data_IF_109522552785
#
_entry.id   IF_109522552785
#
_cell.length_a   1.000
_cell.length_b   1.000
_cell.length_c   1.000
_cell.angle_alpha   90.00
_cell.angle_beta   90.00
_cell.angle_gamma   90.00
#
_symmetry.space_group_name_H-M   'P 1'
#
loop_
_entity.id
_entity.type
_entity.pdbx_description
1 polymer ?
#
# COMPACT_ATOMS: atom_id res chain seq x y z
N UNK A 1 -10.92 -28.02 -23.39
CA UNK A 1 -11.79 -28.95 -23.55
C UNK A 1 -11.94 -30.07 -22.95
N UNK A 2 -13.13 -30.84 -21.88
CA UNK A 2 -12.23 -32.44 -21.54
C UNK A 2 -12.58 -33.12 -23.03
N UNK A 3 -11.95 -34.26 -22.77
CA UNK A 3 -11.71 -35.40 -23.63
C UNK A 3 -12.74 -35.79 -24.20
N UNK A 4 -13.76 -36.10 -22.97
CA UNK A 4 -14.71 -36.88 -23.66
C UNK A 4 -15.94 -36.29 -24.17
N UNK A 5 -16.29 -34.55 -24.01
CA UNK A 5 -16.45 -33.49 -24.97
C UNK A 5 -16.32 -33.75 -26.29
N UNK A 6 -15.37 -34.19 -26.31
CA UNK A 6 -14.60 -34.12 -28.08
C UNK A 6 -15.00 -35.56 -28.71
N UNK A 7 -15.26 -36.53 -28.10
CA UNK A 7 -15.53 -38.17 -28.49
C UNK A 7 -16.83 -38.42 -28.38
N UNK A 8 -17.72 -37.27 -27.84
CA UNK A 8 -19.06 -36.93 -27.94
C UNK A 8 -19.44 -36.53 -28.86
N UNK A 9 -18.88 -35.40 -29.32
CA UNK A 9 -19.14 -34.81 -30.27
C UNK A 9 -18.90 -34.99 -31.91
N UNK A 10 -17.95 -35.95 -31.86
CA UNK A 10 -17.68 -36.68 -33.11
C UNK A 10 -18.77 -37.89 -33.12
N UNK A 11 -18.73 -38.61 -32.19
CA UNK A 11 -19.52 -39.47 -32.53
C UNK A 11 -21.20 -38.96 -32.44
N UNK A 12 -21.94 -37.91 -32.12
CA UNK A 12 -23.03 -37.22 -32.40
C UNK A 12 -23.77 -37.11 -33.67
N UNK A 13 -22.62 -36.84 -34.40
CA UNK A 13 -22.77 -37.00 -35.94
C UNK A 13 -23.56 -38.24 -36.49
N UNK A 14 -22.11 -38.79 -36.75
CA UNK A 14 -22.88 -40.64 -36.93
C UNK A 14 -24.15 -41.31 -35.90
N UNK A 15 -24.06 -40.90 -35.10
CA UNK A 15 -25.43 -41.42 -34.19
C UNK A 15 -26.65 -40.69 -34.54
N UNK A 16 -26.18 -39.17 -35.24
CA UNK A 16 -27.87 -38.67 -36.13
C UNK A 16 -28.13 -39.71 -37.04
N UNK A 17 -27.27 -39.44 -38.19
CA UNK A 17 -27.64 -40.31 -39.26
C UNK A 17 -27.14 -41.47 -39.59
N UNK A 18 -27.34 -41.89 -38.54
CA UNK A 18 -26.78 -43.87 -38.35
C UNK A 18 -28.32 -44.48 -38.29
N UNK A 19 -28.69 -45.74 -39.14
CA UNK A 19 -29.72 -46.57 -38.72
C UNK A 19 -30.07 -47.45 -37.28
N UNK A 20 -30.85 -47.97 -37.35
CA UNK A 20 -30.90 -48.43 -35.65
C UNK A 20 -30.03 -48.89 -35.02
N UNK A 21 -29.24 -50.04 -35.88
CA UNK A 21 -28.49 -51.28 -35.32
C UNK A 21 -27.14 -50.11 -35.11
N UNK A 22 -26.93 -49.34 -36.02
CA UNK A 22 -25.63 -48.09 -35.75
C UNK A 22 -25.89 -46.89 -34.49
N UNK A 23 -26.95 -46.75 -34.32
CA UNK A 23 -27.13 -45.85 -33.36
C UNK A 23 -26.91 -47.05 -31.95
N UNK A 24 -27.66 -48.23 -32.01
CA UNK A 24 -27.26 -49.08 -30.68
C UNK A 24 -25.86 -49.30 -30.59
N UNK A 25 -24.80 -49.73 -31.75
CA UNK A 25 -23.49 -49.60 -31.38
C UNK A 25 -22.65 -48.68 -30.66
N UNK A 26 -23.07 -47.12 -31.16
CA UNK A 26 -22.57 -45.79 -30.86
C UNK A 26 -22.87 -45.31 -29.55
N UNK A 27 -24.17 -46.36 -28.91
CA UNK A 27 -24.42 -45.71 -27.68
C UNK A 27 -23.82 -47.10 -27.15
N UNK A 28 -23.57 -48.18 -27.01
CA UNK A 28 -22.78 -49.25 -26.41
C UNK A 28 -21.21 -48.29 -26.03
N UNK A 29 -21.18 -48.27 -27.27
CA UNK A 29 -19.63 -47.65 -27.03
C UNK A 29 -19.42 -46.98 -26.13
N UNK A 30 -20.28 -45.80 -26.06
CA UNK A 30 -20.30 -44.51 -25.39
C UNK A 30 -20.22 -44.71 -24.08
N UNK A 31 -21.31 -45.71 -23.81
CA UNK A 31 -21.70 -45.98 -22.27
C UNK A 31 -20.49 -46.78 -22.05
N UNK A 32 -19.89 -47.78 -22.27
CA UNK A 32 -18.26 -48.35 -21.80
C UNK A 32 -17.52 -47.21 -21.87
N UNK A 33 -16.92 -46.01 -22.28
CA UNK A 33 -16.01 -45.31 -22.34
C UNK A 33 -16.26 -44.18 -21.33
N UNK A 34 -17.46 -43.93 -21.20
CA UNK A 34 -17.95 -42.62 -19.82
C UNK A 34 -18.51 -43.31 -19.34
N UNK A 35 -18.93 -44.47 -18.48
CA UNK A 35 -19.65 -45.39 -17.40
C UNK A 35 -21.15 -44.47 -17.72
N UNK A 36 -21.30 -43.66 -18.67
CA UNK A 36 -22.84 -43.05 -18.32
C UNK A 36 -23.79 -44.07 -18.65
N UNK A 37 -25.32 -44.05 -18.03
CA UNK A 37 -26.25 -44.33 -17.85
C UNK A 37 -26.63 -44.53 -19.35
N UNK A 38 -26.84 -45.11 -20.38
CA UNK A 38 -27.81 -45.29 -21.70
C UNK A 38 -28.79 -44.01 -22.16
N UNK A 39 -29.93 -43.64 -21.19
CA UNK A 39 -30.37 -42.46 -21.37
C UNK A 39 -29.88 -41.07 -21.30
N UNK A 40 -28.53 -41.06 -20.64
CA UNK A 40 -27.41 -40.10 -20.08
C UNK A 40 -26.82 -39.75 -21.76
N UNK A 41 -26.57 -41.08 -22.07
CA UNK A 41 -25.69 -40.82 -23.26
C UNK A 41 -26.55 -40.37 -24.64
N UNK A 42 -27.80 -40.62 -24.65
CA UNK A 42 -28.82 -40.82 -25.35
C UNK A 42 -28.73 -38.76 -25.20
N UNK A 43 -29.43 -38.34 -24.29
CA UNK A 43 -28.88 -37.17 -24.09
C UNK A 43 -27.86 -36.55 -24.96
N UNK A 44 -27.19 -36.64 -24.18
CA UNK A 44 -25.27 -35.91 -24.29
C UNK A 44 -25.20 -35.66 -26.27
N UNK A 45 -25.65 -36.98 -26.48
CA UNK A 45 -25.38 -36.97 -27.77
C UNK A 45 -25.83 -35.90 -28.88
N UNK A 46 -27.38 -35.94 -28.51
CA UNK A 46 -28.52 -34.39 -29.06
C UNK A 46 -27.96 -33.27 -28.93
N UNK A 47 -27.45 -32.80 -26.98
CA UNK A 47 -27.34 -32.07 -26.75
C UNK A 47 -25.49 -31.49 -27.46
N UNK A 48 -24.66 -32.28 -27.83
CA UNK A 48 -23.51 -32.29 -28.42
C UNK A 48 -23.83 -31.21 -29.77
N UNK A 49 -24.73 -31.58 -30.74
CA UNK A 49 -24.96 -30.88 -31.79
C UNK A 49 -25.68 -29.68 -31.74
N UNK A 50 -26.17 -29.12 -30.66
CA UNK A 50 -26.51 -27.69 -30.39
C UNK A 50 -25.73 -26.83 -30.32
N UNK A 51 -25.85 -25.87 -31.19
CA UNK A 51 -24.91 -24.55 -30.76
C UNK A 51 -25.02 -24.17 -29.33
N UNK A 52 -24.00 -23.92 -28.98
CA UNK A 52 -23.62 -22.88 -27.67
C UNK A 52 -24.79 -21.79 -27.56
N UNK A 53 -25.40 -22.20 -26.27
CA UNK A 53 -26.29 -20.95 -25.65
C UNK A 53 -25.28 -19.47 -25.81
N UNK A 54 -26.09 -18.70 -26.31
CA UNK A 54 -25.04 -17.67 -26.22
C UNK A 54 -25.48 -16.95 -24.59
N UNK A 55 -24.38 -16.83 -24.10
CA UNK A 55 -24.54 -16.38 -22.58
C UNK A 55 -25.19 -14.94 -22.38
N UNK A 56 -25.78 -14.68 -22.45
CA UNK A 56 -26.92 -13.40 -22.27
C UNK A 56 -26.31 -12.74 -21.30
N UNK A 57 -24.85 -12.12 -21.61
CA UNK A 57 -24.25 -11.32 -20.74
C UNK A 57 -25.58 -10.31 -19.85
N UNK A 58 -26.24 -10.21 -18.59
CA UNK A 58 -26.81 -8.77 -18.06
C UNK A 58 -25.94 -8.30 -18.04
N UNK A 59 -26.63 -6.87 -18.40
CA UNK A 59 -26.17 -5.68 -17.80
C UNK A 59 -25.97 -5.48 -16.14
N UNK A 60 -24.48 -6.09 -16.15
CA UNK A 60 -24.52 -5.50 -14.58
C UNK A 60 -25.50 -4.09 -13.69
N UNK A 61 -25.27 -4.19 -12.64
CA UNK A 61 -25.99 -2.65 -12.15
C UNK A 61 -24.67 -1.58 -12.05
N UNK A 62 -25.53 -0.16 -12.51
CA UNK A 62 -24.93 0.73 -12.68
C UNK A 62 -24.22 0.88 -11.13
N UNK A 63 -22.51 1.37 -11.11
CA UNK A 63 -21.28 1.80 -10.16
C UNK A 63 -21.85 2.89 -9.51
N UNK A 64 -22.15 2.86 -8.06
CA UNK A 64 -22.28 3.90 -7.32
C UNK A 64 -21.38 5.11 -7.02
N UNK A 65 -20.02 4.66 -7.59
CA UNK A 65 -19.05 5.56 -7.77
C UNK A 65 -18.58 5.41 -9.56
N UNK A 66 -18.97 6.90 -9.66
CA UNK A 66 -18.88 6.94 -11.47
C UNK A 66 -16.70 6.99 -11.45
N UNK A 67 -16.21 6.72 -12.50
CA UNK A 67 -14.93 6.63 -13.32
C UNK A 67 -14.13 8.21 -13.19
N UNK A 68 -14.47 8.96 -13.10
CA UNK A 68 -14.67 10.77 -13.04
C UNK A 68 -14.23 11.01 -11.49
N UNK A 69 -14.64 9.94 -10.52
CA UNK A 69 -14.23 10.64 -9.39
C UNK A 69 -12.89 10.09 -9.19
N UNK A 70 -12.07 9.08 -9.42
CA UNK A 70 -11.17 8.35 -9.48
C UNK A 70 -9.96 9.41 -9.36
N UNK A 71 -9.77 10.30 -10.34
CA UNK A 71 -8.57 11.89 -10.33
C UNK A 71 -8.91 12.39 -9.10
N UNK A 72 -9.82 12.89 -8.40
CA UNK A 72 -10.08 13.83 -7.27
C UNK A 72 -9.89 13.01 -5.91
N UNK A 73 -10.16 11.49 -6.11
CA UNK A 73 -9.88 10.78 -5.00
C UNK A 73 -8.07 10.27 -5.21
N UNK A 74 -7.35 10.38 -6.04
CA UNK A 74 -5.95 9.98 -6.05
C UNK A 74 -5.34 11.36 -5.78
N UNK A 75 -6.18 12.50 -5.84
CA UNK A 75 -5.42 13.96 -5.63
C UNK A 75 -5.78 13.91 -4.44
N UNK A 76 -6.69 14.18 -3.69
CA UNK A 76 -7.14 13.75 -1.86
C UNK A 76 -5.97 12.74 -0.86
N UNK A 77 -6.22 12.05 -1.71
CA UNK A 77 -5.05 10.61 -1.37
C UNK A 77 -3.66 11.59 -1.10
N UNK A 78 -3.21 11.99 -2.17
CA UNK A 78 -1.62 12.38 -2.43
C UNK A 78 -1.09 13.66 -2.13
N UNK A 79 -2.28 14.44 -1.56
CA UNK A 79 -1.72 15.44 -0.98
C UNK A 79 -2.05 15.20 0.17
N UNK A 80 -2.52 14.16 1.11
CA UNK A 80 -2.51 14.01 2.50
C UNK A 80 -1.36 13.18 2.25
N UNK A 81 0.12 12.58 1.43
CA UNK A 81 1.01 11.77 1.82
C UNK A 81 0.46 10.47 1.49
N UNK A 82 -0.01 10.08 1.34
CA UNK A 82 -0.76 8.66 0.81
C UNK A 82 -1.38 7.72 2.14
N UNK A 83 -2.25 8.91 3.28
CA UNK A 83 -2.50 7.58 4.72
C UNK A 83 -2.95 6.54 4.12
N UNK A 84 -3.25 5.52 5.12
CA UNK A 84 -4.33 4.35 5.51
C UNK A 84 -5.65 5.02 4.87
N UNK A 85 -6.68 4.45 4.19
CA UNK A 85 -7.89 4.49 3.52
C UNK A 85 -8.70 4.86 4.91
N UNK A 86 -8.57 4.39 6.32
CA UNK A 86 -9.29 4.51 7.46
C UNK A 86 -9.09 6.08 7.86
N UNK A 87 -7.29 6.29 7.68
CA UNK A 87 -7.07 7.69 7.93
C UNK A 87 -7.65 8.78 6.97
N UNK A 88 -7.71 8.62 5.90
CA UNK A 88 -8.27 9.29 5.02
C UNK A 88 -9.70 9.57 4.96
N UNK A 89 -10.56 8.39 5.17
CA UNK A 89 -11.95 8.73 5.10
C UNK A 89 -11.97 9.53 6.52
N UNK A 90 -11.72 9.70 7.68
CA UNK A 90 -12.07 10.89 8.69
C UNK A 90 -11.36 12.58 8.12
N UNK A 91 -10.27 11.94 7.20
CA UNK A 91 -10.09 13.70 6.95
C UNK A 91 -10.95 14.79 5.36
N UNK A 92 -11.53 13.01 4.69
CA UNK A 92 -12.69 13.65 3.51
C UNK A 92 -13.62 15.15 3.65
N UNK A 93 -14.50 15.13 5.69
CA UNK A 93 -15.05 15.91 5.49
C UNK A 93 -14.47 17.39 5.62
N UNK A 94 -13.61 17.60 6.08
CA UNK A 94 -12.76 18.94 5.92
C UNK A 94 -12.27 18.96 4.63
N UNK A 95 -11.21 18.00 4.57
CA UNK A 95 -10.22 17.91 3.12
C UNK A 95 -11.09 18.89 1.80
N UNK A 96 -12.08 17.80 1.25
CA UNK A 96 -12.77 18.05 -0.09
C UNK A 96 -13.26 19.44 -0.08
N UNK A 97 -13.65 19.99 0.24
CA UNK A 97 -14.47 21.40 0.63
C UNK A 97 -12.93 22.64 0.70
N UNK A 98 -12.31 22.18 1.52
CA UNK A 98 -10.98 23.32 1.32
C UNK A 98 -10.39 22.93 -0.16
N UNK A 99 -10.15 21.59 -0.59
CA UNK A 99 -9.35 21.68 -1.84
C UNK A 99 -10.40 22.47 -2.94
N UNK A 100 -11.68 22.30 -3.18
CA UNK A 100 -12.89 22.85 -3.85
C UNK A 100 -12.33 24.55 -3.81
N UNK A 101 -12.23 25.19 -2.55
CA UNK A 101 -11.82 26.16 -2.30
C UNK A 101 -11.06 26.81 -2.44
N UNK A 102 -9.78 26.23 -2.97
CA UNK A 102 -8.50 26.52 -3.53
C UNK A 102 -8.27 26.42 -4.88
N UNK A 103 -9.29 25.87 -5.96
CA UNK A 103 -9.73 25.41 -7.22
C UNK A 103 -8.89 24.52 -7.65
N UNK A 104 -7.97 23.69 -6.15
CA UNK A 104 -7.27 22.24 -6.78
C UNK A 104 -8.28 21.16 -7.45
N UNK A 105 -9.27 20.76 -6.49
CA UNK A 105 -10.18 20.04 -7.24
C UNK A 105 -11.58 20.48 -7.82
N UNK A 106 -11.80 20.05 -9.28
CA UNK A 106 -12.81 20.46 -9.46
C UNK A 106 -13.75 19.18 -9.89
N UNK A 107 -14.78 19.33 -8.80
CA UNK A 107 -15.86 18.54 -9.06
C UNK A 107 -17.32 18.86 -8.32
N UNK A 108 -18.20 18.60 -9.14
CA UNK A 108 -19.89 18.82 -8.43
C UNK A 108 -19.88 18.66 -7.11
N UNK A 109 -21.32 18.89 -6.91
CA UNK A 109 -22.12 19.41 -5.08
C UNK A 109 -22.02 17.48 -4.95
N UNK A 110 -22.88 16.64 -6.15
CA UNK A 110 -22.99 15.37 -6.31
C UNK A 110 -22.04 14.27 -5.92
N UNK A 111 -20.81 15.01 -6.87
CA UNK A 111 -19.30 14.19 -6.92
C UNK A 111 -18.57 14.30 -5.20
N UNK A 112 -18.89 15.45 -4.95
CA UNK A 112 -18.37 15.57 -3.79
C UNK A 112 -18.91 15.29 -2.14
N UNK A 113 -20.06 14.72 -2.17
CA UNK A 113 -20.88 13.74 -1.36
C UNK A 113 -20.91 12.67 -1.40
N UNK A 114 -20.40 12.11 -2.73
CA UNK A 114 -20.23 10.64 -3.37
C UNK A 114 -18.36 10.35 -2.58
N UNK A 115 -17.32 11.56 -2.43
CA UNK A 115 -16.36 11.27 -2.11
C UNK A 115 -16.28 10.83 -0.65
N UNK A 116 -16.78 12.21 0.04
CA UNK A 116 -17.46 11.90 1.66
C UNK A 116 -17.66 10.93 2.32
N UNK A 117 -18.90 10.11 1.56
CA UNK A 117 -19.11 8.77 1.92
C UNK A 117 -18.70 7.64 1.72
N UNK A 118 -17.96 8.10 1.02
CA UNK A 118 -16.73 6.60 -0.05
C UNK A 118 -16.46 5.83 1.77
N UNK A 119 -16.77 4.95 1.61
CA UNK A 119 -15.74 4.12 2.79
C UNK A 119 -14.75 3.41 2.71
N UNK A 120 -13.37 3.14 3.60
CA UNK A 120 -12.40 2.65 3.86
C UNK A 120 -12.20 1.77 3.17
N UNK A 121 -12.80 0.85 2.27
CA UNK A 121 -12.51 -0.68 1.77
C UNK A 121 -13.01 -0.25 0.33
N UNK A 122 -14.01 0.52 0.06
CA UNK A 122 -14.06 0.96 -1.40
C UNK A 122 -12.72 1.81 -2.06
N UNK A 123 -12.39 2.55 -0.52
CA UNK A 123 -10.94 3.85 -0.88
C UNK A 123 -9.89 2.62 -1.22
N UNK A 124 -9.64 1.97 -0.71
CA UNK A 124 -8.97 0.30 -0.59
C UNK A 124 -8.59 -0.25 -1.64
N UNK A 125 -9.90 -0.72 -2.34
CA UNK A 125 -9.91 -1.19 -4.09
C UNK A 125 -10.05 -0.28 -4.91
N UNK A 126 -10.10 1.09 -4.80
CA UNK A 126 -9.31 2.14 -5.80
C UNK A 126 -8.50 2.91 -6.31
N UNK A 127 -7.61 2.71 -4.52
CA UNK A 127 -6.35 3.25 -4.62
C UNK A 127 -5.46 2.27 -4.66
N UNK A 128 -5.71 0.69 -5.00
CA UNK A 128 -5.08 -0.40 -5.35
C UNK A 128 -4.32 0.16 -5.93
N UNK A 129 -4.03 -0.02 -6.89
CA UNK A 129 -3.00 0.51 -8.37
C UNK A 129 -2.38 1.73 -7.92
N UNK A 130 -2.91 2.88 -7.69
CA UNK A 130 -1.88 4.04 -6.68
C UNK A 130 -1.02 3.66 -6.17
N UNK A 131 -1.42 2.65 -5.03
CA UNK A 131 -0.46 2.18 -3.62
C UNK A 131 0.46 1.43 -4.32
N UNK A 132 0.14 0.22 -5.37
CA UNK A 132 1.12 -0.37 -5.44
C UNK A 132 2.25 0.41 -6.70
N UNK A 133 1.97 1.11 -7.18
CA UNK A 133 2.97 2.44 -7.65
C UNK A 133 3.64 3.00 -6.45
N UNK A 134 3.70 3.02 -5.81
CA UNK A 134 4.58 3.75 -4.70
C UNK A 134 5.18 2.70 -4.04
N UNK A 135 5.15 1.24 -4.12
CA UNK A 135 6.00 0.04 -3.68
C UNK A 135 7.08 0.28 -4.35
N UNK A 136 8.58 0.99 -3.72
CA UNK A 136 9.83 0.21 -4.54
C UNK A 136 9.76 -1.27 -3.90
N UNK A 137 9.99 -1.67 -5.36
CA UNK A 137 10.62 -2.77 -5.61
C UNK A 137 12.29 -3.42 -5.28
N UNK A 138 12.84 -3.26 -3.94
CA UNK A 138 13.93 -3.54 -3.83
C UNK A 138 13.99 -4.92 -4.21
N UNK A 139 15.21 -5.41 -4.76
CA UNK A 139 15.64 -7.06 -5.02
C UNK A 139 16.80 -7.23 -3.44
N UNK A 140 16.12 -7.77 -2.48
CA UNK A 140 17.01 -8.21 -1.19
C UNK A 140 17.68 -9.41 -1.65
N UNK A 141 19.14 -8.67 -1.78
CA UNK A 141 20.19 -9.93 -2.29
C UNK A 141 19.90 -11.10 -1.14
N UNK A 142 19.43 -11.33 -0.17
CA UNK A 142 19.26 -12.14 0.79
C UNK A 142 18.03 -13.08 0.58
N UNK A 143 17.42 -13.86 0.56
CA UNK A 143 16.19 -14.50 0.49
C UNK A 143 16.35 -15.03 2.32
N UNK A 144 15.94 -15.03 3.14
CA UNK A 144 15.92 -15.67 4.69
C UNK A 144 15.69 -16.95 4.13
N UNK A 145 16.37 -17.88 4.10
CA UNK A 145 16.25 -19.22 4.24
C UNK A 145 15.92 -20.11 5.98
N UNK A 146 14.73 -20.29 5.42
CA UNK A 146 13.86 -20.80 6.60
C UNK A 146 14.71 -21.92 7.29
N UNK A 147 15.73 -22.80 6.62
CA UNK A 147 15.53 -24.53 7.73
C UNK A 147 17.78 -23.99 8.52
N UNK A 148 17.98 -23.39 7.95
CA UNK A 148 19.50 -23.93 8.54
C UNK A 148 20.36 -23.26 9.28
N UNK A 149 19.15 -21.47 9.14
CA UNK A 149 19.74 -20.95 10.13
C UNK A 149 19.36 -20.86 12.15
N UNK A 150 18.88 -22.27 12.09
CA UNK A 150 18.31 -22.45 13.33
C UNK A 150 18.71 -23.45 13.62
N UNK A 151 19.45 -24.40 12.91
CA UNK A 151 19.76 -25.73 12.97
C UNK A 151 21.42 -25.57 13.07
N UNK A 152 21.99 -24.54 12.87
CA UNK A 152 23.57 -24.14 13.30
C UNK A 152 23.55 -23.26 14.46
N UNK A 153 24.01 -23.59 15.87
CA UNK A 153 23.95 -22.64 16.46
C UNK A 153 25.62 -22.24 16.90
N UNK A 154 25.39 -21.35 16.46
CA UNK A 154 26.72 -20.10 16.84
C UNK A 154 26.90 -20.80 18.15
N UNK A 155 28.30 -21.65 18.26
CA UNK A 155 29.47 -22.18 19.19
C UNK A 155 30.38 -20.78 19.37
N UNK A 156 29.87 -20.01 20.23
CA UNK A 156 30.99 -19.04 21.24
C UNK A 156 30.98 -19.41 22.93
N UNK A 157 31.78 -18.87 23.50
CA UNK A 157 32.47 -19.30 24.80
C UNK A 157 30.83 -19.26 25.60
N UNK A 158 30.19 -18.29 25.63
CA UNK A 158 28.76 -18.11 25.81
C UNK A 158 27.44 -19.28 25.03
N UNK A 159 26.99 -19.51 25.37
CA UNK A 159 25.82 -20.72 24.93
C UNK A 159 24.75 -19.01 24.50
N UNK A 160 24.77 -19.23 23.07
CA UNK A 160 23.81 -18.02 22.41
C UNK A 160 22.22 -18.14 22.99
N UNK A 161 21.94 -17.32 23.95
CA UNK A 161 20.42 -17.36 24.72
C UNK A 161 20.05 -16.10 24.02
N UNK A 162 18.65 -15.99 23.38
CA UNK A 162 17.86 -15.06 22.59
C UNK A 162 17.34 -14.06 23.80
N UNK A 163 16.79 -15.20 24.74
CA UNK A 163 16.26 -14.70 25.96
C UNK A 163 16.45 -13.57 26.97
N UNK A 164 17.73 -13.38 26.95
CA UNK A 164 18.57 -12.65 27.57
C UNK A 164 19.22 -10.92 26.84
N UNK A 165 19.14 -10.29 27.19
CA UNK A 165 19.72 -9.35 26.48
C UNK A 165 20.87 -9.22 26.51
N UNK A 166 21.67 -9.35 25.35
CA UNK A 166 23.40 -9.47 25.48
C UNK A 166 23.88 -9.28 24.18
N UNK A 167 23.46 -10.27 22.88
CA UNK A 167 23.52 -10.65 21.48
C UNK A 167 22.78 -9.84 20.68
N UNK A 168 23.73 -9.45 19.26
CA UNK A 168 23.06 -8.53 18.54
C UNK A 168 23.78 -8.87 17.27
N UNK A 169 22.66 -8.98 15.70
CA UNK A 169 22.96 -9.14 14.69
C UNK A 169 23.24 -7.87 13.87
N UNK A 170 24.15 -7.97 13.20
CA UNK A 170 24.75 -6.58 12.44
C UNK A 170 24.94 -6.75 10.91
N UNK A 171 24.01 -6.59 10.36
CA UNK A 171 23.65 -6.53 8.61
C UNK A 171 23.21 -5.03 8.36
N UNK A 172 24.15 -5.67 6.86
CA UNK A 172 24.37 -4.16 5.75
C UNK A 172 22.83 -4.14 5.19
N UNK A 173 22.40 -3.16 4.95
CA UNK A 173 21.25 -2.73 3.58
C UNK A 173 22.11 -2.03 2.61
N UNK A 174 22.09 -2.27 1.44
CA UNK A 174 22.57 -1.50 0.57
C UNK A 174 21.27 -0.68 -0.13
N UNK A 175 21.41 0.74 -0.42
CA UNK A 175 20.49 1.58 -1.22
C UNK A 175 20.88 1.81 -2.11
N UNK A 176 21.96 1.03 -2.99
CA UNK A 176 22.06 1.24 -4.77
C UNK A 176 21.34 1.40 -5.84
N UNK A 177 19.85 0.78 -5.24
CA UNK A 177 18.77 0.90 -6.13
C UNK A 177 18.86 -0.10 -7.06
N UNK A 178 19.54 -1.28 -6.97
CA UNK A 178 19.71 -2.29 -8.29
C UNK A 178 21.19 -2.02 -9.40
N UNK A 179 21.60 -0.89 -8.52
CA UNK A 179 22.96 -0.65 -9.56
C UNK A 179 24.22 -0.87 -8.53
N UNK A 180 25.24 -2.00 -8.66
CA UNK A 180 26.19 -1.75 -7.96
C UNK A 180 27.66 -0.96 -8.32
N UNK A 181 27.35 -0.75 -9.57
CA UNK A 181 28.66 0.47 -9.93
C UNK A 181 28.46 1.74 -9.47
N UNK A 182 29.70 1.94 -8.62
CA UNK A 182 30.02 3.59 -7.94
C UNK A 182 29.86 3.10 -6.79
N UNK A 183 29.87 4.26 -5.83
CA UNK A 183 29.68 4.74 -4.21
C UNK A 183 28.73 4.57 -3.83
N UNK A 184 28.23 3.64 -3.10
CA UNK A 184 26.88 3.05 -2.52
C UNK A 184 26.80 3.36 -1.11
N UNK A 185 25.07 3.70 -0.87
CA UNK A 185 25.72 3.80 1.14
C UNK A 185 24.98 2.35 1.22
N UNK A 186 25.63 2.40 2.32
CA UNK A 186 25.39 1.58 3.25
C UNK A 186 24.57 1.67 4.14
N UNK A 187 23.62 1.17 4.73
CA UNK A 187 23.24 1.16 6.31
C UNK A 187 22.82 -0.17 7.25
N UNK A 188 24.06 0.48 8.35
CA UNK A 188 24.46 -0.31 9.38
C UNK A 188 23.32 -1.03 10.27
N UNK A 189 21.99 -1.92 10.68
CA UNK A 189 21.40 -2.50 10.93
C UNK A 189 21.65 -3.13 12.23
N UNK A 190 21.18 -2.77 13.81
CA UNK A 190 21.52 -3.71 14.65
C UNK A 190 20.05 -4.44 14.97
N UNK A 191 20.00 -5.31 15.16
CA UNK A 191 18.43 -6.16 15.82
C UNK A 191 18.80 -7.09 16.31
N UNK A 192 18.10 -7.59 17.30
CA UNK A 192 18.10 -9.05 17.55
C UNK A 192 18.23 -10.34 16.57
N UNK A 193 19.02 -11.56 16.85
CA UNK A 193 18.74 -12.51 15.94
C UNK A 193 18.24 -12.92 15.03
N UNK A 194 17.34 -13.00 13.98
CA UNK A 194 16.52 -13.43 13.05
C UNK A 194 15.40 -12.22 12.98
N UNK A 195 15.49 -11.07 14.36
CA UNK A 195 14.23 -10.03 13.99
C UNK A 195 14.81 -8.85 13.22
N UNK A 196 14.05 -8.69 11.94
CA UNK A 196 15.05 -7.82 10.87
C UNK A 196 14.39 -6.43 11.23
N UNK A 197 13.68 -6.51 11.95
CA UNK A 197 13.30 -4.93 12.31
C UNK A 197 12.52 -4.52 13.87
N UNK A 198 13.42 -5.06 14.39
CA UNK A 198 13.14 -5.32 16.18
C UNK A 198 14.51 -4.18 16.80
N UNK A 199 15.10 -3.23 15.80
CA UNK A 199 15.88 -1.98 16.30
C UNK A 199 14.60 -0.92 17.50
N UNK A 200 14.38 -1.77 18.53
CA UNK A 200 13.68 -0.99 19.76
C UNK A 200 14.92 -0.70 20.63
N UNK A 201 15.27 0.52 21.00
CA UNK A 201 14.47 1.43 21.97
C UNK A 201 13.90 2.63 22.36
N UNK A 202 14.87 3.44 21.28
CA UNK A 202 14.52 4.74 21.50
C UNK A 202 14.94 5.09 19.77
N UNK A 203 13.86 4.44 19.22
CA UNK A 203 13.27 5.75 17.96
C UNK A 203 12.24 5.97 17.72
N UNK A 204 11.75 7.12 18.24
CA UNK A 204 10.73 8.16 17.64
C UNK A 204 10.40 7.70 16.46
N UNK A 205 9.37 7.48 16.67
CA UNK A 205 8.55 6.86 15.08
C UNK A 205 9.10 8.02 13.92
N UNK A 206 10.24 8.21 13.74
CA UNK A 206 10.71 9.09 12.26
C UNK A 206 10.39 9.17 11.12
N UNK A 207 10.22 7.63 10.51
CA UNK A 207 10.52 6.90 9.28
C UNK A 207 8.58 7.92 8.64
N UNK A 208 7.90 7.65 9.33
CA UNK A 208 6.43 8.70 8.31
C UNK A 208 6.54 10.30 8.41
N UNK A 209 7.69 10.81 9.16
CA UNK A 209 7.40 12.17 9.24
C UNK A 209 9.20 12.69 9.18
N UNK A 210 10.20 12.35 9.72
CA UNK A 210 11.44 13.11 9.16
C UNK A 210 11.69 12.27 7.88
N UNK A 211 12.40 10.78 7.52
CA UNK A 211 12.38 10.44 7.00
C UNK A 211 11.38 10.18 5.14
N UNK A 212 10.29 10.38 5.74
CA UNK A 212 9.52 10.73 4.07
C UNK A 212 9.81 12.11 3.61
N UNK A 213 9.65 12.95 4.24
CA UNK A 213 10.56 14.28 3.72
C UNK A 213 11.48 14.28 3.23
N UNK A 214 12.75 14.31 4.44
CA UNK A 214 14.31 14.52 4.76
C UNK A 214 14.95 13.73 3.97
N UNK A 215 14.36 12.30 3.83
CA UNK A 215 14.83 11.25 3.20
C UNK A 215 15.94 10.75 4.25
N UNK A 216 17.41 10.39 3.62
CA UNK A 216 18.60 9.54 4.49
C UNK A 216 19.59 10.71 4.16
N UNK A 217 19.63 11.47 3.28
CA UNK A 217 20.94 12.58 3.53
C UNK A 217 21.22 12.83 4.17
N UNK A 218 22.63 13.49 4.10
CA UNK A 218 23.58 13.85 5.58
C UNK A 218 23.08 15.06 4.82
N UNK A 219 23.03 16.06 6.60
CA UNK A 219 22.88 17.06 6.35
C UNK A 219 23.85 17.60 7.52
N UNK A 220 24.56 18.66 6.84
CA UNK A 220 25.67 19.47 7.83
C UNK A 220 26.14 20.73 7.39
N UNK A 221 25.27 21.17 6.75
CA UNK A 221 25.65 22.95 6.82
C UNK A 221 24.36 23.97 7.04
N UNK A 222 24.84 24.92 7.51
CA UNK A 222 23.68 25.96 8.13
C UNK A 222 22.79 26.36 6.97
N UNK A 223 22.84 25.77 5.66
CA UNK A 223 21.68 26.31 4.87
C UNK A 223 20.86 25.10 4.84
N UNK A 224 21.47 23.81 4.67
CA UNK A 224 20.50 22.48 5.01
C UNK A 224 19.34 22.97 6.10
N UNK A 225 20.12 23.53 7.76
CA UNK A 225 19.44 23.67 8.96
C UNK A 225 18.19 24.54 8.93
N UNK A 226 18.99 25.67 7.68
CA UNK A 226 17.89 26.71 7.76
C UNK A 226 15.98 25.92 6.73
N UNK A 227 16.48 25.37 5.63
CA UNK A 227 15.58 24.59 4.75
C UNK A 227 14.83 23.42 5.38
N UNK A 228 15.51 23.05 6.73
CA UNK A 228 14.93 21.48 7.37
C UNK A 228 13.82 22.61 8.57
N UNK A 229 14.31 23.74 9.02
CA UNK A 229 13.56 24.66 10.12
C UNK A 229 11.75 24.95 9.04
N UNK A 230 12.18 25.55 8.09
CA UNK A 230 11.15 25.79 7.60
C UNK A 230 10.67 24.59 6.86
N UNK A 231 11.12 24.04 6.54
CA UNK A 231 9.83 21.90 6.37
C UNK A 231 9.23 22.19 7.50
N UNK A 232 9.81 21.69 8.84
CA UNK A 232 9.44 21.85 9.89
C UNK A 232 7.71 22.29 10.37
N UNK A 233 8.18 23.75 10.50
CA UNK A 233 6.84 24.53 10.57
C UNK A 233 5.93 24.42 9.96
N UNK A 234 5.89 24.04 8.88
CA UNK A 234 4.96 23.56 7.78
C UNK A 234 4.24 22.56 8.06
N UNK A 235 5.44 21.64 7.81
CA UNK A 235 5.10 20.22 8.63
C UNK A 235 4.21 19.64 9.87
N UNK A 236 4.26 20.78 11.09
CA UNK A 236 3.92 20.91 12.33
C UNK A 236 2.46 21.46 11.99
N UNK A 237 1.94 22.52 11.22
CA UNK A 237 0.73 22.70 10.87
C UNK A 237 -0.09 21.17 9.89
N UNK A 238 0.67 21.01 9.05
CA UNK A 238 0.21 19.61 8.08
C UNK A 238 -0.75 18.50 9.26
N UNK A 239 0.44 17.89 9.96
CA UNK A 239 0.64 17.10 11.05
C UNK A 239 -0.65 16.94 11.94
N UNK A 240 -0.53 18.33 12.59
CA UNK A 240 -1.60 19.05 13.89
C UNK A 240 -2.84 18.99 13.19
N UNK A 241 -3.67 19.28 11.94
CA UNK A 241 -4.43 20.03 11.62
C UNK A 241 -4.77 19.46 10.92
N UNK A 242 -4.13 18.19 9.89
CA UNK A 242 -4.85 17.79 8.67
C UNK A 242 -4.59 16.21 8.70
N UNK A 243 -3.65 15.36 9.66
CA UNK A 243 -3.55 14.27 9.51
C UNK A 243 -3.72 13.86 10.53
N UNK A 244 -5.20 12.48 10.59
CA UNK A 244 -5.71 12.08 11.63
C UNK A 244 -5.26 10.96 12.03
N UNK A 245 -5.19 10.65 13.48
CA UNK A 245 -4.03 9.77 13.73
C UNK A 245 -5.18 8.64 14.91
N UNK A 246 -4.81 7.43 15.25
CA UNK A 246 -5.34 6.40 15.85
C UNK A 246 -4.54 5.99 16.79
N UNK A 247 -4.76 5.94 18.30
CA UNK A 247 -4.58 5.68 19.15
C UNK A 247 -4.89 3.76 19.55
N UNK A 248 -3.88 2.95 19.72
CA UNK A 248 -4.36 1.87 20.04
C UNK A 248 -4.57 1.78 22.03
N UNK A 249 -5.83 1.25 21.30
CA UNK A 249 -6.53 1.32 23.06
C UNK A 249 -6.39 -0.36 23.91
N UNK A 250 -6.27 -0.86 22.88
CA UNK A 250 -6.11 -2.69 23.36
C UNK A 250 -5.64 -3.23 22.06
N UNK A 251 -4.55 -4.08 23.25
CA UNK A 251 -4.04 -5.34 22.31
C UNK A 251 -4.06 -6.99 23.22
N UNK A 252 -4.31 -7.38 22.41
CA UNK A 252 -4.73 -8.86 23.06
C UNK A 252 -3.94 -9.52 22.48
N UNK A 253 -3.66 -10.72 22.94
CA UNK A 253 -2.68 -12.01 22.22
C UNK A 253 -3.73 -13.10 22.54
N UNK A 254 -4.08 -13.75 21.05
CA UNK A 254 -4.78 -15.62 21.56
C UNK A 254 -4.23 -16.16 21.10
N UNK A 255 -3.22 -16.92 21.45
CA UNK A 255 -1.88 -17.64 20.73
C UNK A 255 -0.96 -17.39 19.95
N UNK A 256 -1.40 -17.33 18.49
CA UNK A 256 -0.43 -16.75 17.63
C UNK A 256 -1.15 -15.12 16.81
N UNK A 257 -2.22 -14.94 17.20
CA UNK A 257 -3.07 -14.20 16.88
C UNK A 257 -2.97 -12.46 17.48
N UNK A 258 -2.56 -11.67 17.20
CA UNK A 258 -2.55 -10.61 18.01
C UNK A 258 -3.92 -9.63 17.50
N UNK A 259 -4.66 -9.32 18.29
CA UNK A 259 -5.98 -8.06 17.91
C UNK A 259 -5.68 -7.02 18.55
N UNK A 260 -5.89 -6.05 17.46
CA UNK A 260 -5.49 -4.82 17.99
C UNK A 260 -6.81 -3.84 18.38
N UNK A 261 -7.27 -2.93 19.47
CA UNK A 261 -8.15 -2.53 18.82
C UNK A 261 -8.16 -1.04 18.87
N UNK A 262 -8.21 0.27 17.82
CA UNK A 262 -7.75 1.40 17.65
C UNK A 262 -9.26 2.34 17.94
N UNK A 263 -8.91 3.56 18.18
CA UNK A 263 -9.27 4.83 18.84
C UNK A 263 -10.35 5.02 17.04
N UNK A 264 -11.47 5.81 16.97
CA UNK A 264 -11.80 6.53 16.20
C UNK A 264 -11.07 7.45 15.45
N UNK A 265 -10.38 7.57 13.96
CA UNK A 265 -9.27 8.59 13.92
C UNK A 265 -9.63 9.92 14.09
N UNK A 266 -8.54 10.74 14.50
CA UNK A 266 -8.86 12.05 14.49
C UNK A 266 -7.43 13.17 14.74
N UNK A 267 -7.33 13.90 13.95
CA UNK A 267 -6.49 15.17 14.18
C UNK A 267 -6.37 15.67 15.37
N UNK A 268 -4.99 16.05 15.92
CA UNK A 268 -4.39 16.18 16.95
C UNK A 268 -5.16 17.72 17.51
N UNK A 269 -5.54 18.42 16.15
CA UNK A 269 -6.58 19.52 16.47
C UNK A 269 -7.58 19.62 16.83
N UNK A 270 -8.12 18.10 16.08
CA UNK A 270 -9.92 17.72 16.67
C UNK A 270 -9.93 17.24 18.29
N UNK A 271 -8.63 16.33 18.65
CA UNK A 271 -8.70 15.57 19.94
C UNK A 271 -8.58 17.21 20.93
N UNK A 272 -7.65 18.21 20.53
CA UNK A 272 -7.72 19.32 21.52
C UNK A 272 -8.56 20.05 21.93
N UNK A 273 -9.67 20.40 20.45
CA UNK A 273 -10.95 20.74 20.72
C UNK A 273 -12.26 20.11 21.32
N UNK A 274 -12.10 18.82 21.59
CA UNK A 274 -12.84 17.93 22.13
C UNK A 274 -12.26 17.59 23.58
N UNK A 275 -10.92 17.88 24.19
CA UNK A 275 -10.41 17.94 25.10
C UNK A 275 -11.30 18.60 26.40
N UNK A 276 -11.69 17.49 27.83
CA UNK A 276 -12.62 18.66 28.59
C UNK A 276 -12.06 19.78 29.26
N UNK A 277 -10.26 19.57 29.73
CA UNK A 277 -9.48 20.63 29.97
C UNK A 277 -8.83 21.67 29.71
N UNK A 278 -9.45 21.88 27.78
CA UNK A 278 -8.12 22.79 27.12
C UNK A 278 -10.04 24.02 27.41
N UNK A 279 -9.06 24.98 27.32
CA UNK A 279 -9.33 26.16 27.79
C UNK A 279 -10.00 26.90 26.22
N UNK A 280 -11.03 27.90 26.52
CA UNK A 280 -11.85 28.11 25.70
C UNK A 280 -11.10 28.93 23.99
N UNK A 281 -9.97 29.87 24.55
CA UNK A 281 -8.98 30.68 24.41
C UNK A 281 -8.18 30.01 23.66
N UNK A 282 -7.39 29.04 23.92
CA UNK A 282 -7.08 27.91 22.83
C UNK A 282 -7.56 27.60 21.76
N UNK A 283 -8.40 26.95 22.19
CA UNK A 283 -9.54 26.01 20.85
C UNK A 283 -10.12 26.95 19.85
N UNK A 284 -10.46 28.12 20.20
CA UNK A 284 -11.05 29.56 19.24
C UNK A 284 -9.74 30.18 18.29
N UNK A 285 -8.17 29.74 18.72
CA UNK A 285 -7.36 29.92 18.24
C UNK A 285 -6.75 29.13 17.13
N UNK A 286 -6.99 28.05 17.86
CA UNK A 286 -6.90 26.68 16.64
C UNK A 286 -7.58 26.59 15.66
N UNK A 287 -9.15 27.11 15.93
CA UNK A 287 -9.76 26.47 15.10
C UNK A 287 -9.92 28.27 13.89
N UNK A 288 -9.36 29.41 14.31
CA UNK A 288 -8.89 30.37 13.75
C UNK A 288 -8.03 30.28 12.37
N UNK A 289 -6.79 29.45 13.17
CA UNK A 289 -5.61 28.89 12.70
C UNK A 289 -6.65 27.57 11.13
N UNK A 290 -7.12 26.70 11.80
CA UNK A 290 -7.50 25.45 10.76
C UNK A 290 -8.41 26.51 9.58
N UNK A 291 -9.18 27.16 9.78
CA UNK A 291 -10.08 27.80 8.95
C UNK A 291 -8.64 28.86 7.63
N UNK A 292 -7.53 29.18 8.09
CA UNK A 292 -6.91 30.18 7.56
C UNK A 292 -5.43 28.52 6.69
N UNK A 293 -6.15 27.29 6.79
CA UNK A 293 -5.14 27.02 5.96
C UNK A 293 -5.70 26.48 4.43
N UNK A 294 -4.56 26.84 3.35
CA UNK A 294 -4.80 25.93 1.78
C UNK A 294 -3.93 24.80 2.32
N UNK A 295 -4.37 24.01 2.21
CA UNK A 295 -3.99 22.57 2.03
C UNK A 295 -3.04 22.71 0.43
N UNK A 296 -3.45 22.76 -0.64
CA UNK A 296 -2.99 22.37 -1.66
C UNK A 296 -1.55 23.49 -1.63
N UNK A 297 -1.35 24.42 -1.13
CA UNK A 297 -0.46 25.66 -0.69
C UNK A 297 0.45 25.20 -0.11
N UNK A 298 -0.17 24.53 1.03
CA UNK A 298 0.86 24.04 2.27
C UNK A 298 1.92 22.91 1.64
N UNK A 299 0.94 22.26 0.87
CA UNK A 299 1.70 20.40 0.09
C UNK A 299 2.41 21.12 -0.86
N UNK A 300 2.39 22.17 -1.70
CA UNK A 300 3.35 22.46 -2.62
C UNK A 300 4.57 22.78 -2.49
N UNK A 301 4.27 24.16 -0.94
CA UNK A 301 5.16 24.78 -0.34
C UNK A 301 6.24 23.64 0.50
N UNK A 302 5.77 22.30 1.29
CA UNK A 302 6.86 21.54 1.69
C UNK A 302 7.82 20.67 0.37
N UNK A 303 6.65 20.25 -0.72
CA UNK A 303 7.54 19.59 -1.63
C UNK A 303 8.64 20.63 -2.52
N UNK A 304 8.49 21.91 -2.74
CA UNK A 304 9.20 22.57 -3.26
C UNK A 304 10.56 22.84 -2.40
N UNK A 305 10.32 23.05 -0.57
CA UNK A 305 11.31 22.99 -0.14
C UNK A 305 12.33 22.07 0.22
N UNK A 306 11.49 20.99 0.26
CA UNK A 306 12.13 19.40 0.03
C UNK A 306 13.19 19.33 -1.08
N UNK A 307 12.63 19.41 -2.34
CA UNK A 307 13.46 19.39 -3.33
C UNK A 307 14.44 20.42 -3.49
N UNK A 308 14.65 21.40 -2.62
CA UNK A 308 15.54 22.41 -2.53
C UNK A 308 16.64 21.84 -1.69
N UNK A 309 15.75 21.37 -0.64
CA UNK A 309 17.06 20.55 0.29
C UNK A 309 18.05 19.38 -0.21
N UNK A 310 17.05 18.51 -0.81
CA UNK A 310 17.57 17.37 -1.98
C UNK A 310 18.81 17.62 -3.00
N UNK A 311 18.50 19.13 -3.82
CA UNK A 311 19.79 19.49 -4.53
C UNK A 311 20.24 20.07 -3.95
N UNK A 312 20.22 20.74 -2.80
CA UNK A 312 21.51 21.37 -1.98
C UNK A 312 22.45 20.29 -1.82
N UNK A 313 21.67 18.79 -1.23
CA UNK A 313 22.53 17.57 -0.32
C UNK A 313 23.13 17.57 -1.93
N UNK A 314 22.46 16.82 -2.92
CA UNK A 314 23.44 16.26 -3.49
C UNK A 314 24.36 16.97 -4.24
N UNK A 315 24.27 18.72 -4.75
CA UNK A 315 25.43 19.17 -5.15
C UNK A 315 26.64 19.30 -4.28
N UNK A 316 26.47 19.16 -3.31
CA UNK A 316 27.59 18.94 -1.77
C UNK A 316 27.98 18.13 -2.26
N UNK A 317 27.37 16.61 -2.45
CA UNK A 317 28.32 15.03 -2.53
C UNK A 317 29.00 15.23 -3.65
N UNK A 318 28.16 16.03 -4.74
CA UNK A 318 28.94 15.78 -6.09
C UNK A 318 30.66 16.63 -5.41
N UNK A 319 30.45 17.98 -4.97
CA UNK A 319 31.76 18.77 -4.74
C UNK A 319 32.33 18.25 -4.14
N UNK A 320 32.49 17.23 -2.88
CA UNK A 320 33.21 16.34 -2.21
C UNK A 320 33.63 15.48 -3.00
N UNK A 321 32.98 14.67 -3.86
CA UNK A 321 33.85 13.33 -4.87
C UNK A 321 34.78 14.15 -5.56
N UNK A 322 34.35 15.50 -5.97
CA UNK A 322 34.91 16.28 -7.19
C UNK A 322 36.52 16.58 -6.21
N UNK A 323 36.62 16.78 -5.01
CA UNK A 323 37.61 17.53 -4.09
C UNK A 323 38.19 16.52 -4.11
N UNK A 324 37.88 14.93 -3.64
CA UNK A 324 38.56 14.24 -3.24
C UNK A 324 39.22 13.17 -4.56
N UNK A 325 38.70 13.37 -5.80
CA UNK A 325 39.47 12.92 -7.10
C UNK A 325 40.36 13.78 -7.45
N UNK A 326 40.51 15.16 -6.95
CA UNK A 326 41.74 15.94 -7.21
C UNK A 326 42.77 16.41 -6.02
N UNK A 327 42.48 15.69 -4.79
CA UNK A 327 43.59 15.25 -4.08
C UNK A 327 43.87 13.93 -4.29
N UNK A 328 43.52 12.94 -4.84
CA UNK A 328 44.13 11.66 -5.24
C UNK A 328 44.67 11.65 -6.38
N UNK A 329 45.16 12.93 -7.38
CA UNK A 329 46.16 13.32 -8.73
C UNK A 329 47.73 14.03 -8.28
#
# INVERSE_FOLDING_TARGET
MSALKQVTKQLANSYRLGAKAGKTRILDELVEITGWHRDYARCALREALKPAKSRIIRAGRKPTYPADLQPGLILCWAVLRGPASKLLTASMPPLVPMLRAEKALDVTDDQAALLIKMSASTIDRRLANERRKMILHGRSHTKPGSLLKSQIPIRTWAEWDDAVPGFVEIDLVGHEGGNSQGECCFTRSRSRSGNKNDGAHVEQKNWPRVRELAGYQRYDSPEELVLLNQIWELDRVFTNYLLPQQKLLHKTRKGAKVIKVHDRPATAHQRAVAHPEVKKMPVIRMNGQFKKIRVMALSQQIFGLTGSLERLSISKSGSSARQARKASR
#
